data_IF_745875721236
#
_entry.id   IF_745875721236
#
_cell.length_a   1.000
_cell.length_b   1.000
_cell.length_c   1.000
_cell.angle_alpha   90.00
_cell.angle_beta   90.00
_cell.angle_gamma   90.00
#
_symmetry.space_group_name_H-M   'P 1'
#
loop_
_entity.id
_entity.type
_entity.pdbx_description
1 polymer ?
#
# COMPACT_ATOMS: atom_id res chain seq x y z
N UNK A 1 -33.30 7.33 -57.21
CA UNK A 1 -32.70 8.97 -56.16
C UNK A 1 -32.52 7.72 -54.75
N UNK A 2 -31.68 6.33 -54.24
CA UNK A 2 -31.42 5.75 -53.23
C UNK A 2 -29.94 5.91 -52.91
N UNK A 3 -29.06 6.59 -53.73
CA UNK A 3 -27.79 6.19 -53.52
C UNK A 3 -27.07 7.68 -52.82
N UNK A 4 -27.68 8.94 -53.08
CA UNK A 4 -26.92 10.52 -53.05
C UNK A 4 -27.41 10.67 -50.97
N UNK A 5 -28.12 10.13 -50.82
CA UNK A 5 -28.55 9.95 -48.95
C UNK A 5 -27.60 9.19 -48.22
N UNK A 6 -27.02 8.43 -48.52
CA UNK A 6 -26.22 7.64 -47.89
C UNK A 6 -24.41 8.12 -47.95
N UNK A 7 -24.03 9.19 -48.85
CA UNK A 7 -23.27 9.38 -48.65
C UNK A 7 -23.30 11.05 -48.06
N UNK A 8 -24.06 11.56 -47.78
CA UNK A 8 -24.42 12.75 -46.71
C UNK A 8 -24.46 12.72 -45.13
N UNK A 9 -24.79 11.04 -45.20
CA UNK A 9 -24.35 10.42 -43.57
C UNK A 9 -23.05 10.33 -43.06
N UNK A 10 -22.31 9.80 -43.84
CA UNK A 10 -20.94 9.58 -43.53
C UNK A 10 -20.03 10.29 -44.00
N UNK A 11 -20.60 11.46 -44.17
CA UNK A 11 -19.23 12.93 -44.07
C UNK A 11 -19.62 13.61 -42.92
N UNK A 12 -21.41 13.86 -42.38
CA UNK A 12 -21.61 14.05 -41.17
C UNK A 12 -20.99 13.12 -40.12
N UNK A 13 -20.43 12.08 -40.15
CA UNK A 13 -19.94 11.24 -38.94
C UNK A 13 -18.58 11.38 -39.05
N UNK A 14 -17.61 12.30 -39.84
CA UNK A 14 -16.54 12.32 -40.03
C UNK A 14 -15.65 13.64 -39.07
N UNK A 15 -17.03 14.94 -39.11
CA UNK A 15 -16.67 16.14 -38.49
C UNK A 15 -16.94 16.09 -37.44
N UNK A 16 -17.48 15.44 -36.00
CA UNK A 16 -17.73 15.30 -35.03
C UNK A 16 -16.75 14.73 -33.81
N UNK A 17 -15.56 14.13 -34.42
CA UNK A 17 -14.37 13.82 -33.72
C UNK A 17 -13.18 14.86 -33.83
N UNK A 18 -13.58 16.04 -34.03
CA UNK A 18 -12.17 17.09 -33.60
C UNK A 18 -12.13 18.01 -32.51
N UNK A 19 -12.69 17.65 -31.41
CA UNK A 19 -12.39 18.86 -30.21
C UNK A 19 -12.57 17.86 -28.90
N UNK A 20 -11.84 17.74 -28.25
CA UNK A 20 -10.82 18.03 -26.83
C UNK A 20 -9.29 17.40 -26.68
N UNK A 21 -8.61 17.53 -27.31
CA UNK A 21 -7.11 17.73 -26.78
C UNK A 21 -6.97 18.74 -25.57
N UNK A 22 -7.54 18.31 -24.45
CA UNK A 22 -7.27 18.96 -23.39
C UNK A 22 -5.76 19.11 -22.78
N UNK A 23 -4.68 19.91 -23.31
CA UNK A 23 -3.36 20.28 -23.03
C UNK A 23 -3.08 20.70 -20.94
N UNK A 24 -3.53 19.88 -20.43
CA UNK A 24 -3.39 20.37 -19.20
C UNK A 24 -1.35 21.05 -19.10
N UNK A 25 -1.14 22.00 -19.08
CA UNK A 25 0.20 22.41 -18.43
C UNK A 25 -0.09 22.40 -17.23
N UNK A 26 0.69 21.12 -16.66
CA UNK A 26 1.89 21.52 -15.39
C UNK A 26 2.37 22.41 -15.43
N UNK A 27 2.32 23.23 -14.60
CA UNK A 27 2.93 24.29 -13.99
C UNK A 27 4.01 23.66 -12.64
N UNK A 28 5.24 23.58 -12.84
CA UNK A 28 6.12 23.38 -11.77
C UNK A 28 6.48 24.20 -10.78
N UNK A 29 6.10 25.04 -9.89
CA UNK A 29 6.50 26.25 -8.83
C UNK A 29 7.25 25.40 -7.91
N UNK A 30 8.75 25.71 -8.46
CA UNK A 30 9.71 25.39 -7.07
C UNK A 30 9.49 26.93 -6.73
N UNK A 31 9.29 26.56 -5.33
CA UNK A 31 10.13 28.34 -4.47
C UNK A 31 10.88 27.96 -3.21
N UNK A 32 11.83 27.60 -3.81
CA UNK A 32 13.29 27.60 -2.66
C UNK A 32 13.33 28.75 -2.21
N UNK A 33 12.91 29.07 -0.64
CA UNK A 33 13.45 30.13 0.28
C UNK A 33 14.39 29.50 0.91
N UNK A 34 15.54 29.78 0.18
CA UNK A 34 16.84 29.97 1.26
C UNK A 34 16.60 31.11 2.03
N UNK A 35 16.14 31.14 3.41
CA UNK A 35 16.46 31.65 4.20
C UNK A 35 18.17 31.64 5.10
N UNK A 36 19.07 32.62 4.57
CA UNK A 36 20.19 33.19 5.62
C UNK A 36 21.86 32.69 4.86
N UNK A 37 21.88 32.87 3.89
CA UNK A 37 22.85 32.83 3.36
C UNK A 37 23.25 34.07 2.89
N UNK A 38 24.09 35.05 3.74
CA UNK A 38 24.67 36.06 3.13
C UNK A 38 26.78 35.71 3.20
N UNK A 39 27.10 35.89 1.52
CA UNK A 39 27.81 36.01 1.00
C UNK A 39 28.57 37.19 1.32
N UNK A 40 29.50 37.61 2.16
CA UNK A 40 30.08 39.04 2.27
C UNK A 40 31.56 39.17 1.24
N UNK A 41 31.15 39.43 0.16
CA UNK A 41 32.66 39.33 -0.72
C UNK A 41 33.61 40.55 0.03
N UNK A 42 34.53 39.98 0.36
CA UNK A 42 35.70 41.29 1.16
C UNK A 42 36.62 41.70 0.47
N UNK A 43 36.76 43.04 0.44
CA UNK A 43 37.52 44.09 -0.78
C UNK A 43 38.62 43.73 -0.03
N UNK A 44 39.72 43.19 -1.47
CA UNK A 44 40.80 43.33 -0.94
C UNK A 44 41.57 44.46 -1.07
N UNK A 45 42.33 44.79 0.19
CA UNK A 45 43.09 45.82 0.59
C UNK A 45 44.63 45.60 0.58
N UNK A 46 45.26 45.74 -0.10
CA UNK A 46 47.01 45.37 0.59
C UNK A 46 47.33 46.39 1.52
N UNK A 47 47.54 45.37 2.78
CA UNK A 47 48.60 45.99 4.11
C UNK A 47 49.63 44.74 4.16
N UNK A 48 50.56 45.49 4.38
CA UNK A 48 52.24 44.74 4.81
C UNK A 48 52.24 43.55 5.90
N UNK A 49 53.17 42.93 6.25
CA UNK A 49 53.63 41.71 6.60
C UNK A 49 53.79 42.56 8.06
N UNK A 50 52.94 42.10 9.34
CA UNK A 50 53.68 41.89 10.54
C UNK A 50 53.67 40.84 10.98
N UNK A 51 54.96 40.12 11.97
CA UNK A 51 55.32 39.41 12.42
C UNK A 51 53.91 37.94 13.16
N UNK A 52 54.92 36.93 12.25
CA UNK A 52 54.85 35.51 13.06
C UNK A 52 54.09 35.31 14.38
N UNK A 53 53.18 34.86 15.08
CA UNK A 53 53.26 34.75 16.32
C UNK A 53 53.65 33.05 16.44
N UNK A 54 54.24 32.91 17.50
CA UNK A 54 54.18 31.49 18.37
C UNK A 54 53.43 30.03 18.02
N UNK A 55 53.56 29.32 17.66
CA UNK A 55 52.18 28.58 18.01
C UNK A 55 52.05 27.74 19.26
N UNK A 56 51.12 28.64 19.89
CA UNK A 56 50.27 27.68 21.16
C UNK A 56 49.71 26.41 20.88
N UNK A 57 50.17 25.57 21.85
CA UNK A 57 49.24 23.89 21.71
C UNK A 57 48.38 24.00 21.79
N UNK A 58 47.40 23.34 21.38
CA UNK A 58 46.23 22.67 21.29
C UNK A 58 44.66 23.43 22.03
N UNK A 59 44.29 23.71 20.36
CA UNK A 59 42.93 24.10 20.71
C UNK A 59 42.23 22.31 19.82
N UNK A 60 41.23 22.22 20.70
CA UNK A 60 40.43 21.00 20.03
C UNK A 60 39.76 21.46 18.94
N UNK A 61 40.00 20.22 17.66
CA UNK A 61 39.58 20.67 16.10
C UNK A 61 38.05 20.24 16.65
N UNK A 62 37.01 21.00 16.25
CA UNK A 62 35.27 20.85 16.53
C UNK A 62 35.29 19.97 15.68
N UNK A 63 34.43 18.76 16.90
CA UNK A 63 34.14 17.43 16.48
C UNK A 63 33.20 17.88 14.59
N UNK A 64 33.24 17.72 14.00
CA UNK A 64 32.18 17.96 12.78
C UNK A 64 31.05 17.17 13.09
N UNK A 65 30.02 16.97 13.88
CA UNK A 65 28.77 16.64 14.22
C UNK A 65 27.95 16.51 12.86
N UNK A 66 28.25 15.56 12.54
CA UNK A 66 27.11 14.85 11.20
C UNK A 66 26.03 15.51 11.09
N UNK A 67 25.92 16.56 10.16
CA UNK A 67 24.63 16.63 10.05
C UNK A 67 23.10 15.76 9.98
N UNK A 68 22.67 15.04 10.28
CA UNK A 68 21.31 13.84 9.73
C UNK A 68 21.10 14.02 8.43
N UNK A 69 21.24 13.03 8.04
CA UNK A 69 20.89 12.93 6.07
C UNK A 69 19.26 12.99 6.16
N UNK A 70 19.14 14.02 5.88
CA UNK A 70 17.10 13.85 5.65
C UNK A 70 17.16 12.66 5.33
N UNK A 71 16.16 11.63 6.20
CA UNK A 71 15.42 10.51 5.75
C UNK A 71 14.44 10.81 4.93
N UNK A 72 14.42 10.34 3.80
CA UNK A 72 13.31 10.63 2.34
C UNK A 72 12.13 9.82 3.25
N UNK A 73 11.11 10.90 3.32
CA UNK A 73 9.80 10.23 3.80
C UNK A 73 9.60 9.04 2.45
N UNK A 74 9.13 8.34 2.88
CA UNK A 74 8.64 6.94 2.05
C UNK A 74 7.70 7.48 1.73
N UNK A 75 7.88 7.32 0.14
CA UNK A 75 6.72 7.82 -0.51
C UNK A 75 5.91 6.45 -1.02
N UNK A 76 4.51 6.59 -1.15
CA UNK A 76 3.97 5.74 -1.43
C UNK A 76 3.25 4.87 -0.07
N UNK A 77 2.90 5.30 1.23
CA UNK A 77 2.72 4.69 2.31
C UNK A 77 1.07 4.98 2.14
N UNK A 78 -0.18 4.04 2.67
CA UNK A 78 -0.97 4.20 2.78
C UNK A 78 -1.14 4.87 3.98
N UNK A 79 -2.51 5.92 3.55
CA UNK A 79 -3.12 7.06 4.50
C UNK A 79 -3.98 6.06 5.08
N UNK A 80 -4.63 4.94 4.96
CA UNK A 80 -6.16 4.49 5.03
C UNK A 80 -5.67 2.47 5.54
N UNK A 81 -6.85 2.16 5.98
CA UNK A 81 -6.58 0.42 5.99
C UNK A 81 -6.54 0.13 4.93
N UNK A 82 -5.31 -1.09 5.30
CA UNK A 82 -5.22 -2.06 4.37
C UNK A 82 -5.25 -3.23 4.23
N UNK A 83 -5.10 -4.27 3.58
CA UNK A 83 -4.86 -5.46 3.78
C UNK A 83 -3.61 -5.99 3.75
N UNK A 84 -2.58 -6.52 4.88
CA UNK A 84 -1.64 -6.70 4.80
C UNK A 84 -1.14 -8.37 4.79
N UNK A 85 -1.79 -9.24 5.14
CA UNK A 85 -1.48 -10.37 4.93
C UNK A 85 -2.62 -11.66 3.95
N UNK A 86 -2.00 -12.32 3.67
CA UNK A 86 -3.20 -13.39 3.38
C UNK A 86 -2.60 -14.62 3.22
N UNK A 87 -3.08 -15.64 3.99
CA UNK A 87 -2.82 -17.06 3.94
C UNK A 87 -4.04 -17.70 3.32
N UNK A 88 -3.65 -18.56 2.19
CA UNK A 88 -5.14 -18.92 1.47
C UNK A 88 -4.92 -20.76 1.84
N UNK A 89 -4.39 -21.31 2.83
CA UNK A 89 -4.27 -22.65 2.93
C UNK A 89 -3.00 -23.10 4.14
N UNK A 90 -3.57 -23.14 5.07
CA UNK A 90 -2.25 -24.25 6.14
C UNK A 90 -2.90 -25.14 6.32
N UNK A 91 -2.79 -25.61 7.66
CA UNK A 91 -3.05 -27.86 7.57
C UNK A 91 -4.30 -28.09 6.91
N UNK A 92 -5.26 -27.34 6.81
CA UNK A 92 -6.54 -27.88 5.78
C UNK A 92 -6.90 -26.67 4.83
N UNK A 93 -7.52 -27.24 3.90
CA UNK A 93 -8.29 -25.89 3.05
C UNK A 93 -8.97 -24.82 3.62
N UNK A 94 -9.61 -24.79 4.88
CA UNK A 94 -10.36 -23.78 5.33
C UNK A 94 -9.51 -23.21 6.25
N UNK A 95 -8.20 -23.70 6.88
CA UNK A 95 -7.16 -22.91 7.24
C UNK A 95 -6.56 -22.02 6.81
N UNK A 96 -7.35 -20.23 6.75
CA UNK A 96 -6.92 -19.63 6.16
C UNK A 96 -7.23 -18.58 7.18
N UNK A 97 -6.42 -16.88 6.80
CA UNK A 97 -6.57 -15.73 7.42
C UNK A 97 -6.76 -14.61 6.53
N UNK A 98 -7.09 -13.50 6.52
CA UNK A 98 -6.88 -12.40 6.07
C UNK A 98 -6.85 -11.37 7.09
N UNK A 99 -5.73 -10.50 6.99
CA UNK A 99 -4.78 -9.57 7.78
C UNK A 99 -5.28 -7.82 7.76
N UNK A 100 -5.72 -7.48 8.13
CA UNK A 100 -5.96 -5.73 8.22
C UNK A 100 -4.85 -5.47 8.97
N UNK A 101 -4.44 -4.14 8.26
CA UNK A 101 -3.19 -3.25 8.85
C UNK A 101 -3.83 -1.98 8.94
N UNK A 102 -3.83 -0.91 10.04
CA UNK A 102 -4.56 0.24 10.19
C UNK A 102 -2.63 1.13 10.10
N UNK A 103 -2.10 1.67 9.04
CA UNK A 103 -0.81 2.75 9.21
C UNK A 103 -1.67 3.87 10.27
N UNK A 104 -2.40 4.43 10.27
CA UNK A 104 -2.99 5.63 10.88
C UNK A 104 -3.18 5.85 12.09
N UNK A 105 -2.36 7.02 12.56
CA UNK A 105 -2.79 7.21 14.38
C UNK A 105 -4.27 7.76 15.15
N UNK A 106 -4.86 6.55 14.49
CA UNK A 106 -6.37 6.62 15.43
C UNK A 106 -6.87 5.52 15.09
N UNK A 107 -7.40 4.83 16.06
CA UNK A 107 -8.45 3.60 15.75
C UNK A 107 -9.15 4.16 14.66
N UNK A 108 -9.61 2.92 14.03
CA UNK A 108 -10.52 2.70 12.59
C UNK A 108 -11.91 1.90 13.32
N UNK A 109 -13.16 2.20 13.40
CA UNK A 109 -14.31 2.14 13.36
C UNK A 109 -14.88 1.05 12.15
N UNK A 110 -14.72 -0.15 11.81
CA UNK A 110 -15.17 -0.80 10.42
C UNK A 110 -16.66 -1.31 10.96
N UNK A 111 -17.63 -0.93 11.55
CA UNK A 111 -18.90 -1.83 11.62
C UNK A 111 -19.81 -1.34 10.59
N UNK A 112 -19.63 -0.42 9.96
CA UNK A 112 -20.51 -0.25 8.47
C UNK A 112 -19.43 -0.96 7.46
N UNK A 113 -18.35 -1.38 7.87
CA UNK A 113 -17.38 -2.33 6.77
C UNK A 113 -17.49 -3.39 6.27
N UNK A 114 -17.33 -4.22 5.34
CA UNK A 114 -17.15 -5.40 5.32
C UNK A 114 -15.77 -6.37 4.37
N UNK A 115 -15.33 -6.89 4.88
CA UNK A 115 -14.73 -8.05 3.99
C UNK A 115 -15.34 -8.63 2.89
N UNK A 116 -15.00 -8.53 1.18
CA UNK A 116 -15.33 -9.33 0.40
C UNK A 116 -14.38 -10.47 -0.34
N UNK A 117 -14.96 -11.01 -1.08
CA UNK A 117 -14.08 -11.84 -1.53
C UNK A 117 -14.42 -12.32 -3.17
N UNK A 118 -14.25 -12.68 -3.76
CA UNK A 118 -14.03 -13.00 -5.31
C UNK A 118 -13.43 -14.25 -6.21
N UNK A 119 -13.66 -15.63 -6.28
CA UNK A 119 -12.10 -16.68 -6.77
C UNK A 119 -11.98 -16.23 -8.18
N UNK A 120 -10.54 -16.68 -8.46
CA UNK A 120 -10.10 -16.03 -9.59
C UNK A 120 -10.49 -16.63 -11.20
N UNK A 121 -11.69 -17.89 -11.01
CA UNK A 121 -12.31 -18.04 -11.91
C UNK A 121 -13.85 -18.02 -11.63
N UNK A 122 -14.55 -17.20 -11.00
CA UNK A 122 -15.75 -16.78 -10.36
C UNK A 122 -16.65 -15.63 -10.80
N UNK A 123 -17.42 -15.57 -10.95
CA UNK A 123 -18.67 -14.37 -11.67
C UNK A 123 -19.15 -13.98 -9.68
N UNK A 124 -18.99 -14.87 -8.91
CA UNK A 124 -19.98 -14.04 -7.45
C UNK A 124 -19.01 -13.48 -6.85
N UNK A 125 -19.38 -12.33 -5.85
CA UNK A 125 -18.97 -11.85 -5.08
C UNK A 125 -19.50 -12.29 -3.46
N UNK A 126 -18.47 -12.83 -2.85
CA UNK A 126 -19.07 -13.31 -1.35
C UNK A 126 -18.65 -11.90 -0.19
N UNK A 127 -19.22 -12.24 0.58
CA UNK A 127 -19.50 -10.65 1.80
C UNK A 127 -19.44 -11.51 2.97
N UNK A 128 -18.77 -11.01 4.41
CA UNK A 128 -18.61 -10.81 5.56
C UNK A 128 -19.20 -9.23 5.83
N UNK A 129 -19.90 -8.95 6.82
CA UNK A 129 -19.87 -7.63 7.35
C UNK A 129 -18.64 -8.02 8.22
N UNK A 130 -18.22 -6.54 8.68
CA UNK A 130 -18.20 -6.12 10.57
C UNK A 130 -18.88 -6.14 11.06
N UNK A 131 -18.93 -6.19 12.44
CA UNK A 131 -19.26 -5.92 13.31
C UNK A 131 -19.08 -4.45 14.42
N UNK A 132 -20.43 -3.92 15.40
CA UNK A 132 -20.32 -3.25 16.08
C UNK A 132 -19.32 -2.97 16.83
N UNK A 133 -18.20 -3.99 17.17
CA UNK A 133 -16.70 -3.58 18.13
C UNK A 133 -15.76 -4.12 17.18
N UNK A 134 -15.41 -4.13 16.25
CA UNK A 134 -14.92 -4.23 15.18
C UNK A 134 -13.96 -3.16 14.86
N UNK A 135 -13.17 -2.84 15.57
CA UNK A 135 -12.35 -1.85 15.58
C UNK A 135 -10.40 -2.40 15.04
N UNK A 136 -9.67 -1.36 14.21
CA UNK A 136 -8.60 -1.47 14.21
C UNK A 136 -7.74 -0.43 14.61
N UNK A 137 -6.95 -1.02 16.34
CA UNK A 137 -6.22 0.23 16.93
C UNK A 137 -4.93 1.13 15.35
N UNK A 138 -4.99 2.34 16.41
CA UNK A 138 -3.91 3.25 15.90
C UNK A 138 -2.91 2.34 15.51
N UNK A 139 -1.89 2.21 13.96
CA UNK A 139 -0.68 1.32 14.24
C UNK A 139 -0.93 -0.35 14.13
N UNK A 140 -2.28 -0.95 14.61
CA UNK A 140 -2.53 -2.07 15.14
C UNK A 140 -2.93 -2.86 14.15
N UNK A 141 -3.47 -4.00 14.09
CA UNK A 141 -3.58 -5.05 13.36
C UNK A 141 -5.51 -5.68 13.65
N UNK A 142 -5.95 -6.66 12.70
CA UNK A 142 -7.05 -6.95 13.15
C UNK A 142 -7.18 -8.12 12.09
N UNK A 143 -7.18 -9.58 12.36
CA UNK A 143 -7.21 -10.95 11.92
C UNK A 143 -8.31 -11.35 11.87
N UNK A 144 -8.48 -11.91 10.67
CA UNK A 144 -9.89 -12.28 10.22
C UNK A 144 -9.80 -14.26 9.94
N UNK A 145 -10.12 -14.90 10.31
CA UNK A 145 -10.10 -16.39 10.23
C UNK A 145 -11.15 -17.00 9.57
N UNK A 146 -10.67 -17.90 8.75
CA UNK A 146 -11.75 -19.04 8.66
C UNK A 146 -12.46 -19.84 9.94
N UNK A 147 -13.73 -20.64 9.90
CA UNK A 147 -13.59 -21.39 10.54
C UNK A 147 -12.63 -22.49 11.25
N UNK A 148 -11.93 -23.20 10.59
CA UNK A 148 -10.79 -24.06 10.84
C UNK A 148 -9.57 -23.96 10.87
N UNK A 149 -9.84 -21.95 10.94
CA UNK A 149 -8.05 -21.05 11.69
C UNK A 149 -7.51 -22.17 12.39
N UNK A 150 -6.45 -22.56 12.56
CA UNK A 150 -5.67 -22.97 14.26
C UNK A 150 -4.44 -22.53 14.48
N UNK A 151 -3.95 -21.22 13.61
CA UNK A 151 -2.69 -20.19 14.09
C UNK A 151 -2.32 -20.49 15.12
N UNK A 152 -1.62 -19.86 15.34
CA UNK A 152 -0.83 -19.55 16.80
C UNK A 152 -1.30 -18.58 17.39
N UNK A 153 -1.94 -17.45 16.54
CA UNK A 153 -2.29 -16.15 17.09
C UNK A 153 -4.23 -16.32 17.09
N UNK A 154 -4.99 -15.52 17.81
CA UNK A 154 -5.74 -15.86 17.87
C UNK A 154 -6.73 -14.91 16.61
N UNK A 155 -7.84 -14.90 16.08
CA UNK A 155 -8.80 -14.14 15.08
C UNK A 155 -9.13 -13.55 16.38
N UNK A 156 -9.46 -12.16 15.36
CA UNK A 156 -10.28 -11.18 16.19
C UNK A 156 -12.11 -11.56 15.68
N UNK A 157 -12.16 -11.84 14.27
CA UNK A 157 -13.31 -12.20 13.55
C UNK A 157 -12.86 -13.71 13.17
N UNK A 158 -14.29 -14.20 13.20
CA UNK A 158 -14.60 -15.71 12.64
C UNK A 158 -15.58 -15.46 11.35
N UNK A 159 -15.41 -15.99 9.89
CA UNK A 159 -15.98 -15.99 9.16
C UNK A 159 -16.11 -17.60 8.67
N UNK A 160 -17.02 -17.93 7.61
CA UNK A 160 -18.00 -19.01 7.05
C UNK A 160 -18.64 -18.73 5.74
N UNK A 161 -18.23 -17.56 5.20
CA UNK A 161 -19.06 -16.73 4.22
C UNK A 161 -17.86 -17.84 2.71
N UNK A 162 -16.93 -17.91 2.72
CA UNK A 162 -16.16 -17.94 1.89
C UNK A 162 -14.99 -18.69 2.07
N UNK A 163 -14.40 -19.81 1.26
CA UNK A 163 -13.05 -20.10 1.01
C UNK A 163 -12.09 -19.53 0.20
N UNK A 164 -10.93 -19.18 0.96
CA UNK A 164 -9.88 -18.42 -0.61
C UNK A 164 -9.26 -19.71 -1.47
N UNK A 165 -9.17 -19.45 -2.12
CA UNK A 165 -9.00 -19.92 -3.71
C UNK A 165 -7.82 -20.38 -3.55
N UNK A 166 -6.41 -21.57 -3.61
CA UNK A 166 -5.36 -21.73 -3.65
C UNK A 166 -4.73 -21.41 -5.16
N UNK A 167 -5.70 -21.11 -6.17
CA UNK A 167 -5.12 -21.15 -7.56
C UNK A 167 -5.30 -19.54 -7.87
N UNK A 168 -5.80 -18.44 -7.06
CA UNK A 168 -6.07 -16.99 -7.27
C UNK A 168 -7.38 -16.63 -6.70
N UNK A 169 -7.79 -15.79 -6.23
CA UNK A 169 -8.80 -14.69 -5.92
C UNK A 169 -8.23 -12.92 -5.88
N UNK A 170 -9.15 -12.49 -5.22
CA UNK A 170 -9.02 -10.82 -4.64
C UNK A 170 -10.04 -11.05 -3.64
N UNK A 171 -9.40 -10.47 -2.88
CA UNK A 171 -9.84 -10.25 -1.54
C UNK A 171 -9.91 -8.24 -1.41
N UNK A 172 -11.52 -7.78 -1.13
CA UNK A 172 -11.76 -6.39 -1.29
C UNK A 172 -11.95 -5.98 0.03
N UNK A 173 -11.57 -4.74 0.49
CA UNK A 173 -11.85 -4.20 2.07
C UNK A 173 -12.80 -3.05 1.57
N UNK A 174 -14.38 -3.15 1.83
CA UNK A 174 -14.84 -1.97 1.15
C UNK A 174 -15.57 -1.03 2.66
N UNK A 175 -15.98 -0.17 2.33
CA UNK A 175 -16.31 0.69 3.62
C UNK A 175 -18.05 0.41 3.63
N UNK A 176 -18.74 -0.01 3.14
CA UNK A 176 -19.61 -0.66 2.92
C UNK A 176 -20.15 -1.62 3.23
N UNK A 177 -21.61 -2.45 3.53
CA UNK A 177 -22.02 -3.36 3.57
C UNK A 177 -22.92 -3.77 2.80
N UNK A 178 -22.37 -3.57 1.22
CA UNK A 178 -23.38 -3.85 0.05
C UNK A 178 -22.75 -4.78 -0.93
N UNK A 179 -22.81 -6.01 -1.10
CA UNK A 179 -22.14 -7.05 -1.91
C UNK A 179 -21.89 -6.38 -3.24
N UNK A 180 -20.24 -6.54 -3.61
CA UNK A 180 -19.86 -5.80 -5.07
C UNK A 180 -20.36 -6.59 -6.65
N UNK A 181 -20.38 -5.86 -7.57
CA UNK A 181 -20.87 -6.09 -8.53
C UNK A 181 -19.41 -5.60 -9.04
N UNK A 182 -19.76 -6.31 -10.33
CA UNK A 182 -17.99 -5.79 -12.01
C UNK A 182 -17.93 -4.44 -11.84
N UNK A 183 -19.34 -3.93 -11.95
CA UNK A 183 -19.35 -2.35 -12.29
C UNK A 183 -19.04 -1.28 -10.88
N UNK A 184 -19.00 -2.06 -9.69
CA UNK A 184 -18.86 -1.25 -8.41
C UNK A 184 -16.86 -1.74 -7.43
N UNK A 185 -16.71 -2.97 -8.08
CA UNK A 185 -15.76 -3.65 -8.25
C UNK A 185 -13.86 -2.61 -8.04
N UNK A 186 -14.31 -1.37 -8.69
CA UNK A 186 -13.14 -0.38 -8.79
C UNK A 186 -13.99 1.27 -7.92
N UNK A 187 -15.34 1.21 -7.63
CA UNK A 187 -15.81 2.20 -6.90
C UNK A 187 -15.36 2.54 -5.61
N UNK A 188 -15.56 3.88 -5.61
CA UNK A 188 -15.22 4.58 -4.65
C UNK A 188 -15.58 3.94 -2.93
N UNK A 189 -16.49 2.99 -2.94
CA UNK A 189 -16.71 2.30 -1.73
C UNK A 189 -15.14 1.18 -1.22
N UNK A 190 -14.47 0.75 -2.64
CA UNK A 190 -13.54 0.31 -2.29
C UNK A 190 -12.51 0.69 -1.96
N UNK A 191 -12.14 0.29 -0.69
CA UNK A 191 -10.89 0.82 0.24
C UNK A 191 -9.20 0.55 -0.07
N UNK A 192 -9.60 -1.11 -0.34
CA UNK A 192 -8.16 -1.42 -0.60
C UNK A 192 -8.10 -2.98 -1.30
N UNK A 193 -8.00 -3.65 -2.07
CA UNK A 193 -8.18 -4.82 -2.80
C UNK A 193 -6.47 -5.33 -3.08
N UNK A 194 -6.76 -6.55 -3.10
CA UNK A 194 -5.65 -7.33 -3.29
C UNK A 194 -6.10 -8.81 -3.84
N UNK A 195 -5.40 -9.17 -5.53
CA UNK A 195 -5.31 -9.61 -6.45
C UNK A 195 -4.03 -11.16 -5.98
N UNK A 196 -3.91 -12.12 -6.05
CA UNK A 196 -3.00 -13.04 -5.86
C UNK A 196 -3.47 -14.00 -6.82
N UNK A 197 -2.60 -15.03 -7.44
CA UNK A 197 -2.45 -15.96 -8.09
C UNK A 197 -2.91 -16.01 -9.82
N UNK A 198 -3.57 -16.57 -10.22
CA UNK A 198 -4.35 -16.35 -11.46
C UNK A 198 -5.52 -16.73 -11.70
N UNK A 199 -6.02 -16.56 -12.87
CA UNK A 199 -7.57 -16.56 -12.80
C UNK A 199 -8.20 -15.53 -14.12
N UNK A 200 -9.20 -15.52 -14.44
CA UNK A 200 -9.33 -14.42 -15.78
C UNK A 200 -10.86 -13.77 -15.11
N UNK A 201 -11.15 -13.80 -13.75
CA UNK A 201 -11.55 -12.75 -12.69
C UNK A 201 -11.05 -12.22 -11.74
N UNK A 202 -9.77 -11.96 -11.78
CA UNK A 202 -9.28 -11.25 -10.85
C UNK A 202 -9.25 -10.10 -10.91
N UNK A 203 -9.16 -8.86 -9.96
CA UNK A 203 -9.44 -7.85 -10.15
C UNK A 203 -8.36 -6.90 -9.73
N UNK A 204 -7.10 -7.10 -9.82
CA UNK A 204 -6.54 -6.16 -9.19
C UNK A 204 -6.25 -4.62 -9.16
N UNK A 205 -5.71 -4.26 -8.23
CA UNK A 205 -4.80 -3.04 -8.97
C UNK A 205 -3.48 -3.38 -9.34
N UNK A 206 -3.41 -2.17 -10.36
CA UNK A 206 -2.30 -2.55 -11.19
C UNK A 206 -2.47 -4.48 -11.87
N UNK A 207 -1.12 -4.66 -11.34
CA UNK A 207 -1.37 -5.96 -11.83
C UNK A 207 -1.38 -7.32 -10.39
N UNK A 208 -1.66 -8.00 -10.70
CA UNK A 208 -1.80 -9.03 -9.56
C UNK A 208 -1.01 -9.66 -9.32
N UNK A 209 -0.39 -10.31 -7.72
CA UNK A 209 0.91 -10.75 -7.62
C UNK A 209 0.34 -12.16 -8.19
N UNK A 210 1.46 -12.53 -8.50
CA UNK A 210 1.69 -13.51 -9.70
C UNK A 210 0.82 -14.98 -8.96
N UNK A 211 1.88 -15.06 -8.12
CA UNK A 211 1.69 -16.23 -6.95
C UNK A 211 0.86 -16.75 -6.10
N UNK A 212 -0.13 -17.53 -6.16
CA UNK A 212 -0.99 -17.91 -4.79
C UNK A 212 0.03 -18.51 -4.17
N UNK A 213 -0.09 -18.42 -2.64
CA UNK A 213 0.00 -19.10 -1.76
C UNK A 213 0.38 -19.98 -1.17
N UNK A 214 1.66 -21.50 -0.99
CA UNK A 214 1.53 -22.60 -1.08
C UNK A 214 0.84 -22.57 0.63
N UNK A 215 0.10 -24.09 0.79
CA UNK A 215 0.32 -24.57 2.20
C UNK A 215 1.13 -24.00 3.60
N UNK A 216 1.08 -23.08 4.19
CA UNK A 216 1.52 -22.39 5.33
C UNK A 216 2.08 -21.41 5.02
N UNK A 217 1.95 -20.70 3.76
CA UNK A 217 2.90 -19.79 2.90
C UNK A 217 1.65 -18.89 3.03
N UNK A 218 1.95 -17.61 3.32
CA UNK A 218 1.50 -16.44 3.23
C UNK A 218 1.76 -15.09 1.63
N UNK A 219 1.06 -14.41 1.41
CA UNK A 219 1.43 -13.33 0.59
C UNK A 219 1.08 -11.82 2.27
N UNK A 220 2.31 -11.05 2.02
CA UNK A 220 2.78 -9.66 3.01
C UNK A 220 3.11 -8.69 2.40
N UNK A 221 2.03 -7.67 2.36
CA UNK A 221 2.05 -6.27 2.33
C UNK A 221 3.87 -5.68 2.73
N UNK A 222 4.37 -5.47 2.01
CA UNK A 222 5.90 -4.51 2.30
C UNK A 222 5.79 -3.41 3.15
N UNK A 223 6.85 -3.63 4.15
CA UNK A 223 6.28 -2.07 4.46
C UNK A 223 6.84 -0.75 3.82
N UNK A 224 7.95 -0.58 2.92
CA UNK A 224 8.50 -0.11 1.95
C UNK A 224 8.78 -0.66 0.65
N UNK A 225 8.75 0.54 -0.43
CA UNK A 225 8.92 0.33 -1.55
C UNK A 225 10.30 -0.90 -1.66
N UNK A 226 11.36 -0.82 -0.88
CA UNK A 226 12.64 -1.23 -0.57
C UNK A 226 12.75 -2.62 0.12
N UNK A 227 11.38 -3.12 0.27
CA UNK A 227 11.10 -3.87 1.83
C UNK A 227 11.16 -5.46 0.57
N UNK A 228 11.40 -6.39 1.57
CA UNK A 228 11.79 -7.87 0.51
C UNK A 228 11.54 -8.63 2.14
N UNK A 229 11.58 -9.94 1.59
CA UNK A 229 11.14 -10.89 2.51
C UNK A 229 12.15 -11.02 3.26
N UNK A 230 13.36 -10.96 3.37
CA UNK A 230 14.51 -10.56 4.75
C UNK A 230 14.48 -9.58 5.11
N UNK A 231 14.46 -8.36 4.70
CA UNK A 231 14.27 -7.34 5.47
C UNK A 231 12.75 -7.92 6.35
N UNK A 232 11.69 -8.13 6.01
CA UNK A 232 10.56 -8.10 6.66
C UNK A 232 10.76 -9.32 7.93
N UNK A 233 11.38 -10.32 7.36
CA UNK A 233 11.65 -11.46 8.16
C UNK A 233 12.11 -11.60 9.38
N UNK A 234 13.91 -10.76 9.14
CA UNK A 234 14.76 -10.60 10.09
C UNK A 234 15.74 -9.39 10.01
N UNK A 235 15.23 -8.66 9.16
CA UNK A 235 15.72 -7.13 9.08
C UNK A 235 15.34 -5.88 9.71
N UNK A 236 15.40 -4.59 8.92
CA UNK A 236 15.40 -3.53 9.25
C UNK A 236 14.03 -3.20 9.61
N UNK A 237 13.08 -4.27 8.90
CA UNK A 237 11.71 -3.69 8.82
C UNK A 237 10.79 -4.56 9.09
N UNK A 238 11.50 -5.34 9.82
CA UNK A 238 10.54 -6.22 10.86
C UNK A 238 9.60 -6.01 11.76
N UNK A 239 10.16 -4.97 12.18
CA UNK A 239 8.08 -4.13 13.08
C UNK A 239 8.22 -3.36 12.49
N UNK A 240 8.11 -2.44 11.25
CA UNK A 240 7.75 -1.90 10.15
C UNK A 240 5.85 -2.23 9.96
N UNK A 241 5.35 -1.45 10.43
CA UNK A 241 4.19 -1.62 9.64
C UNK A 241 4.02 -1.61 8.48
N UNK A 242 2.95 -2.64 7.53
CA UNK A 242 2.68 -3.05 6.64
C UNK A 242 2.06 -1.90 5.41
N UNK A 243 2.93 -0.87 5.18
CA UNK A 243 2.08 -0.14 4.75
C UNK A 243 2.31 0.73 3.34
N UNK A 244 2.80 0.19 2.71
CA UNK A 244 3.63 0.53 1.12
C UNK A 244 2.57 0.01 0.03
N UNK A 245 2.13 1.27 -0.27
CA UNK A 245 0.43 0.94 -1.24
C UNK A 245 1.07 1.47 -2.45
N UNK A 246 1.43 1.45 -3.71
CA UNK A 246 2.07 1.96 -4.74
C UNK A 246 0.19 1.72 -6.31
N UNK A 247 -0.77 1.03 -5.68
CA UNK A 247 -1.65 0.83 -6.75
C UNK A 247 -1.51 -0.14 -7.52
N UNK A 248 -0.18 -1.23 -7.08
CA UNK A 248 -0.24 -2.71 -8.17
C UNK A 248 0.35 -3.54 -6.69
N UNK A 249 -0.56 -4.50 -7.33
CA UNK A 249 -0.64 -5.76 -6.25
C UNK A 249 0.85 -6.26 -6.26
N UNK A 250 1.58 -6.65 -7.44
CA UNK A 250 2.73 -6.86 -7.85
C UNK A 250 3.72 -6.50 -7.07
N UNK A 251 3.70 -5.47 -6.99
CA UNK A 251 5.07 -4.50 -6.55
C UNK A 251 4.61 -4.37 -4.99
N UNK A 252 3.77 -4.39 -4.31
CA UNK A 252 3.30 -4.24 -2.78
C UNK A 252 3.26 -5.60 -2.03
N UNK A 253 3.83 -6.34 -2.31
CA UNK A 253 3.49 -7.98 -1.68
C UNK A 253 5.16 -8.74 -2.07
N UNK A 254 4.81 -9.28 -0.55
CA UNK A 254 6.33 -10.51 -0.81
C UNK A 254 5.66 -11.90 -0.50
N UNK A 255 6.43 -13.13 -0.92
CA UNK A 255 6.13 -13.97 -0.35
C UNK A 255 6.68 -14.51 0.87
N UNK A 256 6.32 -14.55 2.07
CA UNK A 256 6.30 -15.10 2.82
C UNK A 256 6.39 -16.79 3.34
N UNK A 257 7.54 -17.69 3.67
CA UNK A 257 7.42 -18.95 3.56
C UNK A 257 6.98 -19.78 5.05
N UNK A 258 6.69 -18.81 5.32
CA UNK A 258 6.25 -18.93 7.16
C UNK A 258 5.20 -17.36 7.12
N UNK A 259 4.04 -18.00 7.24
CA UNK A 259 2.62 -16.57 7.95
C UNK A 259 3.35 -16.24 9.32
N UNK A 260 2.99 -14.63 9.65
CA UNK A 260 3.04 -14.10 10.86
C UNK A 260 1.88 -13.41 10.77
N UNK A 261 1.14 -14.11 11.33
CA UNK A 261 -0.47 -13.04 11.42
C UNK A 261 -0.19 -12.60 13.15
N UNK A 262 -1.12 -11.13 12.76
CA UNK A 262 -0.49 -10.37 13.92
C UNK A 262 -2.68 -10.38 14.02
N UNK A 263 -2.86 -10.00 15.27
CA UNK A 263 -4.35 -9.63 16.14
C UNK A 263 -4.08 -8.23 16.66
N UNK A 264 -5.30 -7.63 16.92
CA UNK A 264 -5.93 -6.70 17.60
C UNK A 264 -4.95 -6.18 19.10
N UNK A 265 -4.24 -7.31 19.66
CA UNK A 265 -3.86 -7.55 20.93
C UNK A 265 -2.08 -7.71 20.65
N UNK A 266 -1.90 -7.95 19.23
CA UNK A 266 -0.44 -7.77 19.04
C UNK A 266 0.31 -6.29 19.19
N UNK A 267 1.78 -6.25 18.76
CA UNK A 267 2.53 -5.18 18.86
C UNK A 267 1.61 -4.28 17.91
N UNK A 268 1.94 -2.73 18.30
CA UNK A 268 1.87 -1.78 17.28
C UNK A 268 3.03 -1.71 16.18
N UNK A 269 3.15 -1.12 15.11
CA UNK A 269 3.91 -1.06 14.33
C UNK A 269 4.08 -0.02 13.24
N UNK A 270 4.36 1.29 13.71
CA UNK A 270 4.64 2.42 12.85
C UNK A 270 5.33 2.07 11.28
N UNK A 271 4.46 3.11 10.51
CA UNK A 271 5.12 2.39 9.25
C UNK A 271 6.13 3.50 8.50
#
# INVERSE_FOLDING_TARGET
MRKTKIILIIILFFIGSFSALKFTRSYFSDTEKVLGNSIQVGTWGESAPTSTPTPTEGTPTPETTSTPTPTSTPSNLADHVVISEIMVKGDSADDEFIELYNPTSSNVNLSSWSIQYRGGGAATYYRKNFEANDIIPAHGFLLIGNTAYNGSVSVDMIHNTFSLSSDGGTVFLVNNQTTLTDAADNGPTVVDKVAYGTGTSLRPEGSAYSTAPAQNQSIERKAYSTSDTASMTSGLDTNKGNAYDSEDNASDFVLRTTSQPQNTSSTTEIP
#
